data_IF_076540630771
#
_entry.id   IF_076540630771
#
_cell.length_a   1.000
_cell.length_b   1.000
_cell.length_c   1.000
_cell.angle_alpha   90.00
_cell.angle_beta   90.00
_cell.angle_gamma   90.00
#
_symmetry.space_group_name_H-M   'P 1'
#
loop_
_entity.id
_entity.type
_entity.pdbx_description
1 polymer ?
#
# COMPACT_ATOMS: atom_id res chain seq x y z
N UNK A 1 -4.19 -19.08 11.11
CA UNK A 1 -3.40 -18.11 10.84
C UNK A 1 -2.24 -18.55 10.14
N UNK A 2 -1.89 -17.76 9.12
CA UNK A 2 -0.22 -18.75 8.26
C UNK A 2 0.90 -17.76 8.04
N UNK A 3 1.21 -17.81 8.58
CA UNK A 3 3.06 -17.56 8.29
C UNK A 3 3.54 -17.63 7.25
N UNK A 4 4.59 -16.75 6.68
CA UNK A 4 5.22 -16.90 5.27
C UNK A 4 6.78 -15.93 5.60
N UNK A 5 7.60 -16.02 4.77
CA UNK A 5 8.87 -15.67 4.88
C UNK A 5 9.47 -15.61 3.63
N UNK A 6 9.51 -14.33 2.60
CA UNK A 6 10.01 -14.16 1.80
C UNK A 6 11.70 -14.34 1.78
N UNK A 7 12.07 -15.24 1.66
CA UNK A 7 13.69 -15.68 1.62
C UNK A 7 14.31 -14.76 0.53
N UNK A 8 14.05 -13.56 -0.81
CA UNK A 8 14.15 -12.26 -0.89
C UNK A 8 14.96 -11.45 0.35
N UNK A 9 14.33 -11.54 1.61
CA UNK A 9 15.13 -10.62 2.83
C UNK A 9 16.46 -10.96 2.61
N UNK A 10 17.07 -11.96 2.65
CA UNK A 10 18.93 -11.96 2.49
C UNK A 10 19.28 -11.58 1.46
N UNK A 11 18.58 -11.32 0.07
CA UNK A 11 19.18 -10.75 -1.39
C UNK A 11 19.52 -8.97 -0.71
N UNK A 12 18.27 -8.56 -0.13
CA UNK A 12 18.00 -7.32 0.23
C UNK A 12 19.23 -7.01 1.41
N UNK A 13 19.58 -7.72 2.05
CA UNK A 13 20.34 -7.70 3.25
C UNK A 13 21.70 -7.76 2.57
N UNK A 14 21.69 -8.79 2.06
CA UNK A 14 23.17 -8.70 1.22
C UNK A 14 23.98 -7.33 0.21
N UNK A 15 22.56 -6.64 -0.57
CA UNK A 15 22.65 -5.65 -0.91
C UNK A 15 23.06 -4.50 -0.30
N UNK A 16 22.42 -4.39 1.03
CA UNK A 16 22.50 -3.54 1.65
C UNK A 16 23.58 -3.10 2.86
N UNK A 17 24.34 -4.82 2.48
CA UNK A 17 25.56 -4.75 3.47
C UNK A 17 26.75 -4.20 2.93
N UNK A 18 26.88 -4.69 1.16
CA UNK A 18 27.58 -4.41 0.00
C UNK A 18 27.79 -2.90 -0.18
N UNK A 19 26.50 -1.90 0.15
CA UNK A 19 26.50 -0.61 -0.06
C UNK A 19 26.69 0.23 1.13
N UNK A 20 27.22 -0.35 2.33
CA UNK A 20 26.97 0.10 3.32
C UNK A 20 25.64 1.11 3.42
N UNK A 21 25.06 0.77 3.38
CA UNK A 21 23.66 1.03 4.38
C UNK A 21 23.08 0.37 4.91
N UNK A 22 23.44 -0.68 6.02
CA UNK A 22 22.38 -1.55 6.44
C UNK A 22 21.75 -0.89 7.65
N UNK A 23 21.98 0.35 8.62
CA UNK A 23 21.92 0.85 9.32
C UNK A 23 20.51 1.80 9.07
N UNK A 24 20.66 2.51 7.71
CA UNK A 24 19.65 3.06 6.78
C UNK A 24 18.35 2.14 6.87
N UNK A 25 18.85 1.02 6.17
CA UNK A 25 17.50 -0.15 5.91
C UNK A 25 17.24 -0.73 7.11
N UNK A 26 17.44 -1.07 8.35
CA UNK A 26 17.08 -1.45 9.63
C UNK A 26 16.24 -0.23 10.13
N UNK A 27 16.54 0.79 10.04
CA UNK A 27 15.64 1.71 10.73
C UNK A 27 14.54 1.49 10.20
N UNK A 28 14.41 1.88 8.57
CA UNK A 28 13.47 1.57 7.54
C UNK A 28 12.46 0.60 7.91
N UNK A 29 13.00 -0.28 7.96
CA UNK A 29 12.36 -1.59 8.49
C UNK A 29 11.48 -1.74 9.38
N UNK A 30 12.39 -1.25 11.02
CA UNK A 30 11.67 -0.93 11.94
C UNK A 30 10.39 -0.60 12.10
N UNK A 31 10.76 1.39 11.70
CA UNK A 31 9.62 1.54 10.74
C UNK A 31 8.57 1.25 10.11
N UNK A 32 8.52 0.52 9.14
CA UNK A 32 7.83 -0.21 8.22
C UNK A 32 7.19 -1.25 8.89
N UNK A 33 7.87 -2.18 9.92
CA UNK A 33 7.30 -2.66 10.87
C UNK A 33 5.89 -2.51 11.65
N UNK A 34 6.34 -1.25 12.01
CA UNK A 34 5.73 -1.00 13.04
C UNK A 34 4.40 0.11 12.45
N UNK A 35 4.31 0.46 11.64
CA UNK A 35 3.58 1.00 10.48
C UNK A 35 2.41 0.01 10.07
N UNK A 36 3.19 -1.26 10.08
CA UNK A 36 2.22 -2.55 9.30
C UNK A 36 1.42 -3.07 11.00
N UNK A 37 1.74 -3.20 11.83
CA UNK A 37 1.68 -3.20 13.20
C UNK A 37 -0.05 -1.98 13.61
N UNK A 38 0.30 -0.62 13.15
CA UNK A 38 -0.68 0.01 12.73
C UNK A 38 -1.92 -0.49 12.29
N UNK A 39 -1.62 -1.08 11.01
CA UNK A 39 -2.71 -1.76 10.29
C UNK A 39 -3.49 -2.38 11.14
N UNK A 40 -2.49 -3.17 11.51
CA UNK A 40 -2.90 -4.59 12.32
C UNK A 40 -4.06 -4.45 13.46
N UNK A 41 -3.53 -3.37 13.91
CA UNK A 41 -4.46 -3.09 15.19
C UNK A 41 -5.55 -2.59 14.71
N UNK A 42 -5.79 -1.40 13.88
CA UNK A 42 -6.84 -0.91 12.89
C UNK A 42 -7.89 -2.02 12.70
N UNK A 43 -7.07 -3.22 11.92
CA UNK A 43 -8.04 -4.45 11.86
C UNK A 43 -8.41 -4.87 12.62
N UNK A 44 -8.04 -5.31 13.55
CA UNK A 44 -8.26 -6.05 14.93
C UNK A 44 -9.52 -5.24 15.32
N UNK A 45 -9.11 -4.01 15.82
CA UNK A 45 -10.60 -3.34 16.63
C UNK A 45 -11.69 -3.02 15.50
N UNK A 46 -11.60 -3.38 14.30
CA UNK A 46 -12.31 -3.46 13.28
C UNK A 46 -13.07 -4.49 13.47
N UNK A 47 -12.98 -5.66 14.25
CA UNK A 47 -13.48 -7.06 14.12
C UNK A 47 -12.80 -7.78 13.00
N UNK A 48 -11.60 -7.38 12.37
CA UNK A 48 -11.38 -8.40 11.49
C UNK A 48 -10.02 -9.27 11.81
N UNK A 49 -10.10 -10.60 10.87
CA UNK A 49 -9.60 -11.47 11.70
C UNK A 49 -8.48 -11.87 10.78
N UNK A 50 -7.21 -11.68 11.13
CA UNK A 50 -5.69 -11.96 10.28
C UNK A 50 -5.74 -13.59 9.78
N UNK A 51 -5.34 -13.52 8.66
CA UNK A 51 -5.35 -14.52 7.64
C UNK A 51 -4.12 -15.28 7.33
N UNK A 52 -2.81 -13.96 7.09
CA UNK A 52 -1.71 -14.42 6.88
C UNK A 52 -1.17 -13.29 7.26
N UNK A 53 -0.01 -13.49 7.16
CA UNK A 53 1.07 -12.73 8.04
C UNK A 53 2.62 -13.00 7.09
N UNK A 54 2.83 -12.20 6.48
CA UNK A 54 4.28 -12.45 5.30
C UNK A 54 5.04 -11.61 5.54
N UNK A 55 6.33 -12.47 5.97
CA UNK A 55 7.43 -11.00 5.76
C UNK A 55 8.17 -11.21 4.65
N UNK A 56 8.59 -9.91 4.60
CA UNK A 56 9.05 -9.35 3.06
C UNK A 56 10.00 -8.34 3.07
N UNK A 57 10.99 -8.27 2.43
CA UNK A 57 12.04 -7.48 2.31
C UNK A 57 12.04 -5.99 2.34
N UNK A 58 10.47 -5.37 2.16
CA UNK A 58 10.07 -4.01 2.31
C UNK A 58 9.41 -3.83 3.72
N UNK A 59 8.90 -4.92 4.78
CA UNK A 59 8.19 -4.99 5.79
C UNK A 59 7.31 -6.43 6.17
N UNK A 60 6.26 -6.05 6.52
CA UNK A 60 5.40 -7.59 6.90
C UNK A 60 3.85 -7.17 6.01
N UNK A 61 3.74 -7.79 5.60
CA UNK A 61 2.32 -7.92 4.92
C UNK A 61 1.07 -8.99 5.72
N UNK A 62 0.55 -7.99 5.62
CA UNK A 62 -0.83 -8.12 6.72
C UNK A 62 -2.29 -8.50 5.93
N UNK A 63 -2.71 -9.64 5.50
CA UNK A 63 -4.03 -10.32 5.03
C UNK A 63 -5.74 -10.56 5.83
N UNK A 64 -6.43 -10.12 6.20
CA UNK A 64 -7.63 -10.55 6.70
C UNK A 64 -8.52 -10.79 6.04
N UNK A 65 -8.96 -11.77 6.67
CA UNK A 65 -10.35 -13.11 6.31
C UNK A 65 -11.48 -12.21 5.92
N UNK A 66 -12.01 -12.34 4.97
CA UNK A 66 -13.04 -11.51 4.41
C UNK A 66 -14.24 -12.90 5.30
N UNK A 67 -15.46 -11.38 5.68
CA UNK A 67 -16.59 -11.87 6.55
C UNK A 67 -17.75 -11.53 4.86
N UNK A 68 -18.83 -12.33 4.66
CA UNK A 68 -19.73 -12.25 4.01
C UNK A 68 -20.72 -11.38 4.90
N UNK A 69 -20.76 -11.32 6.07
CA UNK A 69 -21.69 -10.17 6.60
C UNK A 69 -21.19 -9.22 6.33
N UNK A 70 -20.03 -8.16 6.36
CA UNK A 70 -19.33 -6.84 6.18
C UNK A 70 -19.59 -6.86 4.41
N UNK A 71 -19.74 -7.91 3.79
CA UNK A 71 -19.86 -7.63 2.27
C UNK A 71 -21.27 -7.12 1.83
N UNK A 72 -22.40 -7.76 2.83
CA UNK A 72 -23.56 -7.76 2.58
C UNK A 72 -24.35 -6.59 3.25
N UNK A 73 -23.53 -6.09 4.45
CA UNK A 73 -24.26 -4.58 4.80
C UNK A 73 -23.64 -3.41 3.72
N UNK A 74 -24.41 -3.04 3.18
CA UNK A 74 -24.45 -1.81 1.89
C UNK A 74 -24.11 -0.34 2.73
N UNK A 75 -23.26 0.61 2.04
CA UNK A 75 -23.26 1.64 2.48
C UNK A 75 -22.81 2.39 1.35
N UNK A 76 -23.66 3.18 0.65
CA UNK A 76 -24.15 3.81 -0.72
C UNK A 76 -23.98 2.94 -1.77
N UNK A 77 -22.58 2.87 -2.68
CA UNK A 77 -22.22 2.46 -3.76
C UNK A 77 -21.36 1.14 -3.22
N UNK A 78 -21.06 1.27 -1.38
CA UNK A 78 -19.99 0.08 -1.38
C UNK A 78 -20.40 -0.29 -0.10
N UNK A 79 -19.61 -1.03 0.66
CA UNK A 79 -20.45 -1.76 2.21
C UNK A 79 -19.23 -1.60 3.06
N UNK A 80 -19.88 -2.03 4.08
CA UNK A 80 -19.04 -1.96 5.45
C UNK A 80 -17.62 -2.68 5.05
N UNK A 81 -16.92 -3.60 4.44
CA UNK A 81 -15.89 -4.03 4.22
C UNK A 81 -15.29 -3.08 3.40
N UNK A 82 -15.78 -1.86 3.03
CA UNK A 82 -14.82 -0.85 2.10
C UNK A 82 -14.43 -0.22 3.21
N UNK A 83 -14.86 0.51 4.21
CA UNK A 83 -14.96 1.35 4.96
C UNK A 83 -14.01 0.82 5.82
N UNK A 84 -13.74 -0.40 6.56
CA UNK A 84 -13.05 -0.79 7.06
C UNK A 84 -11.21 -1.00 6.37
N UNK A 85 -11.77 -1.36 5.15
CA UNK A 85 -10.30 -1.01 4.22
C UNK A 85 -9.30 0.26 4.19
N UNK A 86 -10.19 1.49 4.25
CA UNK A 86 -9.82 2.84 3.83
C UNK A 86 -9.44 2.76 5.65
N UNK A 87 -10.14 2.93 6.54
CA UNK A 87 -9.69 2.93 8.01
C UNK A 87 -8.46 2.35 8.40
N UNK A 88 -8.50 1.02 8.20
CA UNK A 88 -7.24 0.30 7.97
C UNK A 88 -5.93 0.92 7.41
N UNK A 89 -6.15 1.34 6.15
CA UNK A 89 -5.48 2.06 5.07
C UNK A 89 -4.31 3.23 5.79
N UNK A 90 -5.28 3.82 6.65
CA UNK A 90 -5.10 4.92 7.36
C UNK A 90 -4.24 4.69 8.22
N UNK A 91 -4.65 3.70 8.80
CA UNK A 91 -3.71 3.36 10.49
C UNK A 91 -2.55 3.49 10.20
N UNK A 92 -1.80 3.14 9.52
CA UNK A 92 -0.55 2.86 8.86
C UNK A 92 0.24 3.91 8.84
N UNK A 93 0.27 5.01 7.77
CA UNK A 93 0.57 6.20 8.06
C UNK A 93 0.31 7.27 9.60
N UNK A 94 -0.92 6.91 9.90
CA UNK A 94 -1.32 7.49 11.17
C UNK A 94 -0.10 7.37 12.44
N UNK A 95 -0.17 5.99 12.45
CA UNK A 95 0.61 5.52 13.12
C UNK A 95 2.40 6.00 13.21
N UNK A 96 3.10 5.97 12.01
CA UNK A 96 4.23 7.25 11.58
C UNK A 96 3.95 8.39 11.92
N UNK A 97 2.84 8.74 11.88
CA UNK A 97 2.63 10.05 11.96
C UNK A 97 2.63 10.56 13.81
N UNK A 98 2.13 9.58 14.42
CA UNK A 98 2.16 9.72 16.00
C UNK A 98 3.54 9.37 16.53
N UNK A 99 4.52 8.58 15.84
CA UNK A 99 6.05 8.61 16.33
C UNK A 99 6.42 9.80 16.36
N UNK A 100 6.23 10.83 15.00
CA UNK A 100 6.88 11.57 14.61
C UNK A 100 6.46 12.40 15.80
N UNK A 101 5.55 12.85 16.31
CA UNK A 101 5.19 14.26 17.39
C UNK A 101 5.66 13.60 18.55
N UNK A 102 5.91 11.78 18.79
CA UNK A 102 6.32 11.45 20.42
C UNK A 102 7.89 11.73 20.25
N UNK A 103 8.26 11.82 19.07
CA UNK A 103 9.90 12.11 18.92
C UNK A 103 10.16 13.22 18.67
N UNK A 104 9.74 14.25 18.65
CA UNK A 104 9.71 15.80 18.85
C UNK A 104 9.24 16.20 20.03
N UNK A 105 8.78 15.78 20.94
CA UNK A 105 8.84 16.00 22.37
C UNK A 105 9.31 14.82 23.57
N UNK A 106 10.08 13.80 22.83
CA UNK A 106 10.31 12.85 23.91
C UNK A 106 11.99 12.71 23.21
N UNK A 107 12.92 12.73 24.25
CA UNK A 107 14.57 12.18 23.62
C UNK A 107 14.52 10.75 23.71
N UNK A 108 14.66 10.45 22.39
CA UNK A 108 14.68 8.86 22.37
C UNK A 108 16.04 8.24 22.22
N UNK A 109 16.72 7.64 23.12
CA UNK A 109 18.12 7.91 23.11
C UNK A 109 18.36 6.33 21.97
N UNK A 110 17.77 6.09 21.55
CA UNK A 110 17.54 4.81 20.75
C UNK A 110 18.28 5.55 19.17
N UNK A 111 18.13 5.94 18.71
CA UNK A 111 18.26 7.06 17.35
C UNK A 111 18.27 8.21 17.70
N UNK A 112 18.62 9.15 16.90
CA UNK A 112 18.78 11.08 16.91
C UNK A 112 17.28 10.97 16.36
N UNK A 113 16.56 11.88 16.68
CA UNK A 113 15.33 12.21 16.92
C UNK A 113 15.16 12.53 15.41
N UNK A 114 15.92 13.32 14.81
CA UNK A 114 15.99 13.76 13.57
C UNK A 114 15.76 12.38 12.36
N UNK A 115 16.35 10.97 12.98
CA UNK A 115 16.31 10.11 11.90
C UNK A 115 15.13 9.55 12.14
N UNK A 116 14.17 9.38 13.20
CA UNK A 116 13.35 9.27 13.40
C UNK A 116 12.00 9.41 12.83
N UNK A 117 12.40 11.08 13.10
CA UNK A 117 11.23 12.22 11.70
C UNK A 117 11.35 12.06 10.42
N UNK A 118 12.57 12.12 9.72
CA UNK A 118 12.81 11.94 8.53
C UNK A 118 12.44 10.44 7.96
N UNK A 119 12.47 9.37 8.98
CA UNK A 119 12.37 7.86 8.43
C UNK A 119 10.60 7.80 8.43
N UNK A 120 10.05 8.17 9.62
CA UNK A 120 8.72 8.04 9.85
C UNK A 120 8.09 8.81 8.44
N UNK A 121 8.22 10.12 8.17
CA UNK A 121 8.35 11.12 7.40
C UNK A 121 8.44 10.59 6.02
N UNK A 122 9.49 9.75 5.80
CA UNK A 122 9.50 9.22 4.14
C UNK A 122 8.30 8.10 3.89
N UNK A 123 8.45 7.48 4.94
CA UNK A 123 7.34 6.08 5.23
C UNK A 123 5.91 6.73 4.65
N UNK A 124 5.70 7.60 5.20
CA UNK A 124 4.14 8.30 5.26
C UNK A 124 4.30 9.00 3.51
N UNK A 125 4.93 9.99 3.32
CA UNK A 125 4.88 10.19 2.15
C UNK A 125 4.88 9.11 0.79
N UNK A 126 6.00 8.49 1.51
CA UNK A 126 6.06 7.04 0.09
C UNK A 126 4.65 6.55 0.08
N UNK A 127 3.80 5.78 1.12
CA UNK A 127 2.72 5.11 1.75
C UNK A 127 1.30 5.43 0.77
N UNK A 128 1.32 7.06 1.56
CA UNK A 128 0.22 7.94 0.69
C UNK A 128 0.15 8.39 -0.36
N UNK A 129 1.31 7.89 -1.47
CA UNK A 129 1.04 8.25 -2.87
C UNK A 129 -0.30 7.40 -3.46
N UNK A 130 -1.20 8.17 -4.23
CA UNK A 130 -2.10 7.64 -4.51
C UNK A 130 -2.31 6.09 -5.85
N UNK A 131 -1.12 5.70 -5.95
CA UNK A 131 -0.58 3.98 -6.73
C UNK A 131 -1.25 3.16 -5.83
N UNK A 132 -1.86 2.53 -6.54
CA UNK A 132 -2.29 1.22 -6.10
C UNK A 132 -0.95 0.19 -5.95
N UNK A 133 -0.77 -1.01 -5.11
CA UNK A 133 -1.43 -1.31 -3.78
C UNK A 133 -1.25 -0.80 -2.80
N UNK A 134 -0.34 0.60 -2.61
CA UNK A 134 -0.16 1.24 -1.49
C UNK A 134 -1.29 1.86 -0.99
N UNK A 135 -1.09 2.28 0.51
CA UNK A 135 -2.19 2.64 1.18
C UNK A 135 -2.89 3.91 0.62
N UNK A 136 -2.44 5.24 -0.07
CA UNK A 136 -2.71 6.06 -0.71
C UNK A 136 -3.76 5.59 -1.48
N UNK A 137 -3.23 4.72 -2.83
CA UNK A 137 -4.31 4.05 -3.19
C UNK A 137 -5.14 3.12 -2.93
N UNK A 138 -4.88 2.37 -2.10
CA UNK A 138 -6.36 1.58 -1.33
C UNK A 138 -7.00 3.00 -0.89
N UNK A 139 -6.77 4.24 0.01
CA UNK A 139 -7.61 4.55 0.47
C UNK A 139 -8.57 5.63 -1.09
N UNK A 140 -8.02 6.12 -1.87
CA UNK A 140 -8.72 6.52 -3.07
C UNK A 140 -9.18 5.34 -3.60
N UNK A 141 -9.27 4.17 -3.98
CA UNK A 141 -10.18 2.71 -4.45
C UNK A 141 -11.06 2.96 -3.22
N UNK A 142 -11.03 3.26 -2.42
CA UNK A 142 -11.80 2.68 -1.01
C UNK A 142 -12.63 3.71 -1.28
N UNK A 143 -12.66 5.48 -1.64
CA UNK A 143 -13.54 6.69 -1.55
C UNK A 143 -14.02 6.26 -2.58
N UNK A 144 -13.75 5.94 -4.07
CA UNK A 144 -14.50 6.09 -5.46
C UNK A 144 -15.17 5.00 -5.45
N UNK A 145 -15.08 3.85 -4.19
CA UNK A 145 -15.97 2.83 -4.48
C UNK A 145 -17.15 3.29 -4.17
N UNK A 146 -17.51 3.73 -3.03
CA UNK A 146 -18.27 4.66 -1.73
C UNK A 146 -18.98 5.34 -3.20
N UNK A 147 -18.37 6.37 -3.86
CA UNK A 147 -19.25 6.86 -4.82
C UNK A 147 -19.57 7.13 -6.33
N UNK A 148 -18.99 6.12 -6.36
CA UNK A 148 -18.93 5.50 -8.13
C UNK A 148 -19.39 3.94 -8.56
N UNK A 149 -18.78 3.02 -7.61
CA UNK A 149 -19.38 1.97 -7.43
C UNK A 149 -17.76 1.02 -7.92
N UNK A 150 -18.03 -0.19 -7.25
CA UNK A 150 -16.63 -1.10 -7.36
C UNK A 150 -15.77 -0.76 -9.10
N UNK A 151 -16.30 -1.42 -9.70
CA UNK A 151 -16.00 -1.36 -11.42
C UNK A 151 -15.23 0.01 -11.99
N UNK A 152 -15.81 0.93 -11.40
CA UNK A 152 -15.52 2.52 -11.94
C UNK A 152 -14.57 2.83 -10.92
N UNK A 153 -14.55 2.39 -9.63
CA UNK A 153 -13.64 2.66 -8.55
C UNK A 153 -12.17 2.42 -9.16
N UNK A 154 -12.45 1.45 -9.13
CA UNK A 154 -10.91 0.04 -10.08
C UNK A 154 -10.10 0.47 -11.17
N UNK A 155 -11.51 0.87 -12.43
CA UNK A 155 -10.73 1.69 -13.59
C UNK A 155 -10.09 3.34 -13.41
N UNK A 156 -10.64 4.52 -12.66
CA UNK A 156 -10.18 5.34 -12.02
C UNK A 156 -9.34 5.30 -11.00
N UNK A 157 -9.07 4.62 -10.16
CA UNK A 157 -7.69 4.18 -9.51
C UNK A 157 -6.58 3.80 -10.29
N UNK A 158 -6.78 3.07 -10.90
CA UNK A 158 -5.58 2.34 -11.70
C UNK A 158 -5.56 3.62 -12.98
N UNK A 159 -6.46 4.45 -13.85
CA UNK A 159 -5.63 6.16 -14.59
C UNK A 159 -4.98 6.42 -13.14
N UNK A 160 -5.72 6.78 -12.95
CA UNK A 160 -5.17 7.55 -11.37
C UNK A 160 -3.94 7.36 -11.41
N UNK A 161 -3.68 6.32 -10.89
CA UNK A 161 -1.91 5.55 -10.33
C UNK A 161 -1.06 6.04 -11.89
N UNK A 162 -1.25 5.71 -12.97
CA UNK A 162 -0.57 5.65 -14.16
C UNK A 162 -0.20 7.42 -14.27
N UNK A 163 -1.31 7.97 -14.24
CA UNK A 163 -0.90 9.63 -14.18
C UNK A 163 0.20 10.13 -13.10
N UNK A 164 0.20 9.85 -11.83
CA UNK A 164 0.31 9.77 -11.08
C UNK A 164 2.23 9.01 -11.29
N UNK A 165 2.18 8.23 -11.60
CA UNK A 165 3.10 7.56 -12.08
C UNK A 165 4.23 7.88 -13.56
N UNK A 166 3.63 8.58 -13.89
CA UNK A 166 4.20 9.62 -15.00
C UNK A 166 5.18 10.81 -14.68
N UNK A 167 4.32 11.21 -13.82
CA UNK A 167 4.47 12.99 -13.26
C UNK A 167 5.77 12.32 -12.26
N UNK A 168 5.75 11.17 -11.44
CA UNK A 168 6.76 10.93 -10.52
C UNK A 168 8.02 10.08 -11.43
N UNK A 169 8.04 9.68 -12.65
CA UNK A 169 9.05 9.25 -13.31
C UNK A 169 9.81 10.49 -13.69
N UNK A 170 9.14 11.34 -14.52
CA UNK A 170 9.27 12.60 -14.53
C UNK A 170 9.98 13.52 -13.61
N UNK A 171 9.64 14.00 -12.44
CA UNK A 171 10.57 14.25 -11.20
C UNK A 171 11.54 13.17 -11.20
N UNK A 172 11.55 11.87 -11.32
CA UNK A 172 12.52 11.21 -10.35
C UNK A 172 14.02 11.20 -11.81
N UNK A 173 13.88 11.33 -13.27
CA UNK A 173 14.66 11.32 -14.00
C UNK A 173 15.47 12.62 -13.83
N UNK A 174 14.57 13.83 -13.50
CA UNK A 174 15.49 15.13 -12.65
C UNK A 174 16.66 14.85 -11.90
N UNK A 175 15.56 14.21 -10.98
CA UNK A 175 16.42 14.00 -10.03
C UNK A 175 17.65 13.19 -9.88
N UNK A 176 17.27 12.20 -11.01
CA UNK A 176 18.90 11.42 -10.83
C UNK A 176 19.76 11.97 -11.35
N UNK A 177 19.23 13.08 -12.71
CA UNK A 177 20.56 13.49 -13.17
C UNK A 177 21.05 14.44 -12.54
N UNK A 178 20.63 15.05 -11.43
CA UNK A 178 21.21 15.66 -10.67
C UNK A 178 21.93 15.75 -8.84
N UNK A 179 21.36 14.22 -8.77
CA UNK A 179 22.01 13.56 -7.83
C UNK A 179 23.01 12.22 -7.61
N UNK A 180 22.81 11.96 -8.64
CA UNK A 180 23.18 10.86 -9.47
C UNK A 180 23.08 9.37 -8.19
N UNK A 181 21.80 9.50 -8.05
CA UNK A 181 21.49 8.64 -6.61
C UNK A 181 20.77 7.49 -7.56
N UNK A 182 21.31 6.28 -7.47
CA UNK A 182 20.47 5.06 -8.51
C UNK A 182 19.58 4.49 -7.64
N UNK A 183 19.53 4.85 -5.95
CA UNK A 183 18.19 4.37 -5.79
C UNK A 183 17.04 4.80 -5.97
N UNK A 184 16.66 6.13 -6.51
CA UNK A 184 15.86 6.94 -6.91
C UNK A 184 15.20 6.02 -8.21
N UNK A 185 15.79 5.41 -9.08
CA UNK A 185 15.81 4.56 -10.02
C UNK A 185 15.22 3.31 -9.58
N UNK A 186 15.56 2.90 -8.77
CA UNK A 186 15.44 1.30 -8.63
C UNK A 186 13.84 1.45 -8.12
N UNK A 187 13.66 2.68 -7.01
CA UNK A 187 12.43 3.19 -6.85
C UNK A 187 11.33 3.20 -7.72
N UNK A 188 11.44 3.73 -8.45
CA UNK A 188 11.02 4.03 -10.11
C UNK A 188 10.78 2.89 -10.60
N UNK A 189 11.43 2.36 -10.75
CA UNK A 189 11.08 0.74 -11.52
C UNK A 189 10.07 -0.36 -10.46
N UNK A 190 10.23 -0.05 -9.28
CA UNK A 190 9.46 -0.92 -8.53
C UNK A 190 8.07 -0.84 -8.23
N UNK A 191 7.85 1.07 -8.41
CA UNK A 191 6.81 0.93 -8.33
C UNK A 191 5.91 1.18 -10.01
N UNK A 192 6.65 1.02 -10.86
CA UNK A 192 6.14 0.73 -12.28
C UNK A 192 5.11 -1.15 -11.92
N UNK A 193 6.62 -1.66 -11.37
CA UNK A 193 6.14 -3.16 -11.30
C UNK A 193 5.33 -3.40 -10.65
N UNK A 194 5.13 -2.31 -9.20
CA UNK A 194 3.73 -2.82 -8.84
C UNK A 194 2.40 -2.55 -9.62
N UNK A 195 2.18 -1.16 -10.43
CA UNK A 195 1.68 -0.71 -11.30
C UNK A 195 1.14 -1.93 -12.77
N UNK A 196 2.20 -2.13 -13.15
CA UNK A 196 1.89 -3.03 -14.36
C UNK A 196 1.29 -4.33 -13.62
N UNK A 197 1.68 -4.65 -12.40
CA UNK A 197 1.10 -5.89 -11.94
C UNK A 197 -0.99 -6.09 -11.59
N UNK A 198 -1.08 -4.78 -11.14
CA UNK A 198 -2.44 -4.26 -10.71
C UNK A 198 -2.87 -4.06 -12.24
N UNK A 199 -2.55 -3.36 -12.70
CA UNK A 199 -3.07 -3.12 -13.98
C UNK A 199 -3.67 -4.43 -15.07
N UNK A 200 -2.83 -5.29 -15.04
CA UNK A 200 -3.09 -6.74 -15.39
C UNK A 200 -4.32 -7.70 -14.55
N UNK A 201 -4.01 -7.37 -13.34
CA UNK A 201 -5.32 -7.90 -13.14
C UNK A 201 -7.00 -7.03 -13.19
N UNK A 202 -6.78 -6.15 -13.11
CA UNK A 202 -7.80 -4.76 -13.11
C UNK A 202 -8.60 -5.16 -14.88
N UNK A 203 -7.26 -5.26 -15.45
CA UNK A 203 -7.91 -5.88 -16.92
C UNK A 203 -8.83 -7.00 -17.30
N UNK A 204 -7.95 -8.24 -16.06
CA UNK A 204 -8.85 -9.50 -16.35
C UNK A 204 -10.14 -9.48 -15.45
N UNK A 205 -10.28 -8.60 -14.29
CA UNK A 205 -11.53 -8.37 -13.74
C UNK A 205 -12.53 -7.53 -15.00
N UNK A 206 -11.90 -6.47 -15.88
CA UNK A 206 -12.87 -5.95 -16.43
C UNK A 206 -13.28 -6.66 -17.71
N UNK A 207 -12.28 -7.60 -18.20
CA UNK A 207 -13.51 -8.77 -19.18
C UNK A 207 -14.02 -9.67 -18.51
N UNK A 208 -14.14 -10.41 -17.64
CA UNK A 208 -15.08 -11.03 -16.56
C UNK A 208 -16.11 -10.21 -16.53
N UNK A 209 -16.47 -8.52 -16.08
CA UNK A 209 -17.61 -7.97 -15.97
C UNK A 209 -18.51 -8.07 -17.74
N UNK A 210 -17.28 -7.57 -18.63
CA UNK A 210 -18.05 -7.34 -19.21
C UNK A 210 -19.04 -8.58 -20.46
N UNK A 211 -18.15 -9.88 -20.07
CA UNK A 211 -18.79 -11.55 -19.75
C UNK A 211 -19.95 -11.72 -19.74
N UNK A 212 -20.20 -11.21 -18.11
CA UNK A 212 -21.53 -10.93 -17.43
C UNK A 212 -22.08 -10.79 -17.96
N UNK A 213 -22.09 -9.07 -18.14
CA UNK A 213 -23.36 -8.53 -18.62
C UNK A 213 -23.59 -9.37 -20.28
N UNK A 214 -22.44 -9.37 -20.93
CA UNK A 214 -22.91 -9.86 -22.38
C UNK A 214 -23.70 -10.92 -21.66
N UNK A 215 -23.57 -11.75 -20.84
CA UNK A 215 -24.67 -13.21 -20.93
C UNK A 215 -25.68 -12.99 -20.01
N UNK A 216 -25.74 -11.87 -19.02
CA UNK A 216 -27.74 -11.22 -18.46
C UNK A 216 -28.41 -10.65 -19.44
N UNK A 217 -27.60 -9.73 -20.99
CA UNK A 217 -28.48 -9.50 -21.75
C UNK A 217 -28.99 -10.64 -22.97
N UNK A 218 -28.19 -11.74 -23.24
CA UNK A 218 -28.60 -12.71 -23.87
C UNK A 218 -29.76 -13.98 -22.95
N UNK A 219 -29.59 -13.52 -21.76
CA UNK A 219 -30.71 -14.30 -20.84
C UNK A 219 -31.92 -13.44 -20.97
N UNK A 220 -32.03 -12.17 -20.69
CA UNK A 220 -32.96 -11.32 -20.84
C UNK A 220 -33.70 -11.30 -22.40
N UNK A 221 -33.22 -11.73 -22.91
CA UNK A 221 -33.36 -11.39 -24.73
C UNK A 221 -34.04 -12.98 -25.10
N UNK A 222 -34.33 -13.67 -24.56
CA UNK A 222 -34.99 -14.56 -24.59
C UNK A 222 -36.19 -14.99 -23.68
#
# INVERSE_FOLDING_TARGET
MRFRIDLKIFLFLILFYFTKQIETYVIIIVFAIIHELGHLMAGLIMGMKPEKIELMPYGISISFKLKPKDYNKKILKANLLEIKKILVAIAGPFTNLLIIIFATHLKIELFSNLIIIYANLLLILFNLVPIYPLDGGRILKGILHIFLGKRKAERYTNSISFIILIILTFIASIGIYYMENISVFIITIFLWGLYLKQDKIDRNKNKIYDLIEKTIEISENK
#
